data_IF_892487239154
#
_entry.id   IF_892487239154
#
_cell.length_a   1.000
_cell.length_b   1.000
_cell.length_c   1.000
_cell.angle_alpha   90.00
_cell.angle_beta   90.00
_cell.angle_gamma   90.00
#
_symmetry.space_group_name_H-M   'P 1'
#
loop_
_entity.id
_entity.type
_entity.pdbx_description
1 polymer ?
#
# COMPACT_ATOMS: atom_id res chain seq x y z
N UNK A 1 -28.22 -3.01 -29.62
CA UNK A 1 -28.85 -2.63 -28.04
C UNK A 1 -28.47 -3.73 -27.37
N UNK A 2 -28.94 -5.00 -27.39
CA UNK A 2 -28.40 -6.30 -26.74
C UNK A 2 -27.03 -6.50 -26.81
N UNK A 3 -26.12 -6.73 -27.91
CA UNK A 3 -25.27 -6.71 -28.40
C UNK A 3 -23.43 -5.81 -27.43
N UNK A 4 -24.16 -4.29 -27.57
CA UNK A 4 -23.54 -3.85 -27.02
C UNK A 4 -23.22 -3.78 -25.03
N UNK A 5 -24.60 -4.17 -24.94
CA UNK A 5 -24.84 -4.83 -23.44
C UNK A 5 -24.01 -5.51 -22.75
N UNK A 6 -23.96 -6.56 -23.75
CA UNK A 6 -23.45 -7.57 -23.19
C UNK A 6 -21.34 -7.48 -23.78
N UNK A 7 -20.98 -6.63 -24.70
CA UNK A 7 -19.60 -6.84 -24.58
C UNK A 7 -19.30 -5.50 -24.11
N UNK A 8 -20.12 -4.82 -22.67
CA UNK A 8 -19.88 -4.25 -21.59
C UNK A 8 -19.31 -4.88 -20.79
N UNK A 9 -20.12 -5.71 -20.18
CA UNK A 9 -20.58 -6.64 -18.99
C UNK A 9 -18.88 -7.71 -19.58
N UNK A 10 -19.05 -8.10 -20.39
CA UNK A 10 -17.72 -8.59 -20.96
C UNK A 10 -16.31 -8.09 -20.51
N UNK A 11 -16.19 -7.04 -20.58
CA UNK A 11 -14.81 -6.02 -20.19
C UNK A 11 -15.18 -5.68 -19.03
N UNK A 12 -16.62 -5.51 -18.41
CA UNK A 12 -16.13 -5.38 -16.96
C UNK A 12 -16.24 -6.69 -16.63
N UNK A 13 -16.34 -7.33 -16.64
CA UNK A 13 -15.75 -9.25 -16.13
C UNK A 13 -14.57 -9.29 -15.88
N UNK A 14 -13.88 -9.19 -17.05
CA UNK A 14 -12.35 -9.40 -17.64
C UNK A 14 -11.70 -8.17 -16.79
N UNK A 15 -12.34 -7.09 -16.43
CA UNK A 15 -11.05 -6.15 -15.63
C UNK A 15 -11.25 -6.62 -14.11
N UNK A 16 -12.39 -6.70 -13.76
CA UNK A 16 -12.61 -7.70 -12.43
C UNK A 16 -12.07 -8.71 -12.36
N UNK A 17 -11.91 -9.99 -13.66
CA UNK A 17 -11.27 -11.00 -12.76
C UNK A 17 -8.93 -10.63 -13.08
N UNK A 18 -9.01 -10.20 -13.49
CA UNK A 18 -7.62 -9.27 -13.76
C UNK A 18 -6.99 -8.21 -12.31
N UNK A 19 -8.20 -7.85 -12.17
CA UNK A 19 -8.28 -7.11 -10.54
C UNK A 19 -8.11 -7.93 -8.88
N UNK A 20 -9.07 -9.14 -9.51
CA UNK A 20 -8.57 -10.09 -8.47
C UNK A 20 -7.75 -11.08 -8.69
N UNK A 21 -7.64 -11.40 -9.48
CA UNK A 21 -5.54 -12.37 -10.27
C UNK A 21 -4.48 -11.20 -9.54
N UNK A 22 -4.73 -10.20 -9.91
CA UNK A 22 -3.60 -9.56 -9.90
C UNK A 22 -2.91 -9.68 -7.92
N UNK A 23 -4.39 -9.74 -6.80
CA UNK A 23 -4.04 -9.57 -5.77
C UNK A 23 -3.61 -10.98 -5.59
N UNK A 24 -3.28 -12.48 -6.15
CA UNK A 24 -3.18 -13.37 -6.33
C UNK A 24 -2.18 -13.63 -6.64
N UNK A 25 -0.89 -12.89 -6.94
CA UNK A 25 0.38 -12.71 -7.33
C UNK A 25 1.25 -12.57 -5.50
N UNK A 26 0.57 -12.79 -4.54
CA UNK A 26 1.39 -12.68 -3.14
C UNK A 26 2.36 -14.52 -3.07
N UNK A 27 3.09 -14.86 -4.39
CA UNK A 27 3.84 -16.02 -4.17
C UNK A 27 4.46 -15.80 -5.35
N UNK A 28 5.73 -15.62 -4.97
CA UNK A 28 7.47 -15.87 -5.43
C UNK A 28 7.63 -17.01 -5.08
N UNK A 29 8.13 -17.92 -5.70
CA UNK A 29 8.83 -19.44 -5.38
C UNK A 29 9.65 -18.97 -4.22
N UNK A 30 9.26 -19.41 -3.50
CA UNK A 30 10.38 -19.82 -2.17
C UNK A 30 11.65 -20.69 -2.65
N UNK A 31 12.62 -20.43 -3.42
CA UNK A 31 13.52 -21.43 -3.78
C UNK A 31 15.10 -20.63 -3.69
N UNK A 32 14.69 -19.51 -3.23
CA UNK A 32 16.18 -18.68 -2.85
C UNK A 32 16.50 -18.42 -1.01
N UNK A 33 15.66 -19.97 -0.16
CA UNK A 33 16.67 -20.45 1.18
C UNK A 33 18.19 -20.63 0.88
N UNK A 34 19.07 -19.44 0.47
CA UNK A 34 20.07 -19.87 1.28
C UNK A 34 20.52 -18.28 2.30
N UNK A 35 21.05 -19.12 3.21
CA UNK A 35 21.48 -18.18 4.26
C UNK A 35 22.44 -17.49 4.03
N UNK A 36 22.43 -16.33 3.52
CA UNK A 36 23.36 -15.61 3.68
C UNK A 36 23.30 -14.21 4.62
N UNK A 37 23.87 -13.54 5.53
CA UNK A 37 24.04 -12.31 6.21
C UNK A 37 24.19 -11.28 5.17
N UNK A 38 23.30 -10.92 3.81
CA UNK A 38 23.71 -9.97 3.16
C UNK A 38 22.94 -9.35 3.63
N UNK A 39 23.44 -8.12 4.03
CA UNK A 39 23.28 -6.47 4.23
C UNK A 39 22.02 -6.13 3.62
N UNK A 40 20.90 -5.92 3.89
CA UNK A 40 20.00 -5.29 3.21
C UNK A 40 20.73 -4.55 2.33
N UNK A 41 20.14 -4.37 0.97
CA UNK A 41 21.04 -3.66 0.14
C UNK A 41 20.30 -2.21 0.45
N UNK A 42 21.33 -1.26 0.33
CA UNK A 42 20.65 -0.03 1.16
C UNK A 42 19.77 0.78 0.21
N UNK A 43 19.52 0.05 -1.00
CA UNK A 43 17.84 0.75 -1.85
C UNK A 43 16.43 0.01 -1.41
N UNK A 44 16.44 -1.33 -0.78
CA UNK A 44 15.79 -1.89 0.24
C UNK A 44 15.25 -1.52 1.33
N UNK A 45 16.60 -1.26 1.74
CA UNK A 45 16.29 -0.39 3.53
C UNK A 45 15.61 0.94 3.37
N UNK A 46 16.24 1.87 1.93
CA UNK A 46 14.98 3.26 1.88
C UNK A 46 14.06 2.81 1.53
N UNK A 47 13.46 2.00 0.21
CA UNK A 47 12.19 1.53 0.30
C UNK A 47 11.29 0.95 1.36
N UNK A 48 11.85 0.28 2.28
CA UNK A 48 11.29 0.05 3.31
C UNK A 48 10.63 1.31 4.67
N UNK A 49 11.78 1.91 4.91
CA UNK A 49 11.31 3.44 5.60
C UNK A 49 10.82 4.40 4.85
N UNK A 50 10.43 4.25 3.36
CA UNK A 50 9.82 5.26 2.85
C UNK A 50 8.21 5.09 3.35
N UNK A 51 8.13 3.61 3.08
CA UNK A 51 7.02 2.85 2.59
C UNK A 51 6.56 2.98 4.41
N UNK A 52 7.19 2.91 5.22
CA UNK A 52 6.97 3.23 6.99
C UNK A 52 6.50 4.43 7.23
N UNK A 53 6.96 5.56 7.18
CA UNK A 53 7.11 6.67 6.52
C UNK A 53 5.67 7.34 6.22
N UNK A 54 5.36 6.72 5.31
CA UNK A 54 4.08 6.96 4.34
C UNK A 54 2.92 6.19 5.07
N UNK A 55 3.08 4.78 5.54
CA UNK A 55 1.91 4.15 6.26
C UNK A 55 1.37 5.17 7.90
N UNK A 56 2.45 5.39 8.21
CA UNK A 56 2.74 6.28 9.45
C UNK A 56 1.59 7.55 9.36
N UNK A 57 2.05 8.50 8.41
CA UNK A 57 1.42 9.76 7.70
C UNK A 57 0.21 9.22 7.61
N UNK A 58 -0.60 8.00 6.16
CA UNK A 58 -1.78 7.67 6.35
C UNK A 58 -2.51 7.47 7.59
N UNK A 59 -2.13 6.75 8.96
CA UNK A 59 -2.18 6.40 9.45
C UNK A 59 -3.25 7.96 10.56
N UNK A 60 -2.13 8.81 10.19
CA UNK A 60 -2.40 10.38 11.00
C UNK A 60 -3.67 10.68 10.39
N UNK A 61 -3.35 10.77 9.18
CA UNK A 61 -4.31 11.38 8.02
C UNK A 61 -5.93 10.91 8.61
N UNK A 62 -5.84 9.58 8.44
CA UNK A 62 -6.97 8.94 8.48
C UNK A 62 -7.41 8.97 10.15
N UNK A 63 -6.55 8.99 11.22
CA UNK A 63 -6.98 9.79 12.36
C UNK A 63 -7.84 11.15 12.49
N UNK A 64 -6.75 12.50 11.99
CA UNK A 64 -7.72 13.24 12.03
C UNK A 64 -8.92 13.72 11.11
N UNK A 65 -8.77 13.00 10.26
CA UNK A 65 -10.28 12.54 9.31
C UNK A 65 -11.35 12.48 10.03
N UNK A 66 -11.18 10.98 10.61
CA UNK A 66 -12.31 10.14 12.11
C UNK A 66 -12.59 11.01 12.88
N UNK A 67 -11.64 11.57 13.75
CA UNK A 67 -11.78 12.42 15.06
C UNK A 67 -11.25 13.74 15.08
N UNK A 68 -10.54 14.38 13.74
CA UNK A 68 -10.43 15.59 14.49
C UNK A 68 -8.42 15.88 14.42
N UNK A 69 -8.24 16.77 14.30
CA UNK A 69 -7.01 17.12 14.68
C UNK A 69 -6.41 17.12 16.37
N UNK A 70 -7.65 17.26 17.01
CA UNK A 70 -7.50 17.32 18.38
C UNK A 70 -6.71 16.02 19.34
N UNK A 71 -7.47 14.66 18.15
CA UNK A 71 -7.61 13.71 18.67
C UNK A 71 -6.16 13.12 18.29
N UNK A 72 -4.91 13.77 17.81
CA UNK A 72 -4.27 13.53 17.65
C UNK A 72 -2.85 13.83 19.71
N UNK A 73 -2.15 13.10 19.77
CA UNK A 73 -1.63 13.53 20.94
C UNK A 73 0.25 14.09 20.89
N UNK A 74 0.16 14.86 21.74
CA UNK A 74 1.25 15.79 21.26
C UNK A 74 2.59 14.91 20.59
N UNK A 75 3.01 13.96 20.16
CA UNK A 75 4.01 13.18 19.73
C UNK A 75 3.16 13.05 17.86
N UNK A 76 2.41 12.33 17.95
CA UNK A 76 1.75 12.44 16.61
C UNK A 76 1.31 14.13 15.80
N UNK A 77 1.77 14.76 16.78
CA UNK A 77 1.70 16.15 15.86
C UNK A 77 2.69 16.60 15.69
N UNK A 78 4.14 16.39 16.10
CA UNK A 78 5.09 16.67 16.30
C UNK A 78 5.38 15.94 14.72
N UNK A 79 5.25 14.49 15.00
CA UNK A 79 5.68 13.41 13.79
C UNK A 79 5.00 14.35 12.72
N UNK A 80 3.31 14.17 12.44
CA UNK A 80 2.81 14.96 11.55
C UNK A 80 3.38 15.96 10.83
N UNK A 81 4.15 16.94 11.90
CA UNK A 81 5.37 18.79 11.38
C UNK A 81 6.01 18.01 10.74
N UNK A 82 6.93 16.96 10.91
CA UNK A 82 8.18 16.25 10.47
C UNK A 82 7.88 15.51 9.12
N UNK A 83 6.87 14.69 9.27
CA UNK A 83 6.30 13.94 8.17
C UNK A 83 5.99 14.87 6.64
N UNK A 84 5.56 15.96 7.23
CA UNK A 84 4.48 16.91 6.51
C UNK A 84 5.77 18.33 5.59
N UNK A 85 6.75 17.79 5.85
CA UNK A 85 7.87 18.53 5.46
C UNK A 85 8.81 18.43 4.59
#
# INVERSE_FOLDING_TARGET
MIYSIITVLFVLLGCIYLYRRSKNKSGLPEVFTKKTDTKLTMDEEFNVNRTRKEAQLDELLDKINKKGYNSLSTKEKEQLKELSR
#
